data_IF_693500340435
#
_entry.id   IF_693500340435
#
_cell.length_a   1.000
_cell.length_b   1.000
_cell.length_c   1.000
_cell.angle_alpha   90.00
_cell.angle_beta   90.00
_cell.angle_gamma   90.00
#
_symmetry.space_group_name_H-M   'P 1'
#
loop_
_entity.id
_entity.type
_entity.pdbx_description
1 polymer ?
#
# COMPACT_ATOMS: atom_id res chain seq x y z
N UNK A 1 -1.71 35.74 -23.28
CA UNK A 1 -2.01 35.56 -21.60
C UNK A 1 -3.27 34.35 -21.31
N UNK A 2 -3.96 34.40 -21.98
CA UNK A 2 -5.38 33.71 -22.67
C UNK A 2 -5.06 31.81 -22.22
N UNK A 3 -4.14 31.43 -23.07
CA UNK A 3 -3.83 30.17 -22.69
C UNK A 3 -3.37 29.69 -21.51
N UNK A 4 -2.37 30.34 -20.80
CA UNK A 4 -2.14 30.19 -18.85
C UNK A 4 -3.76 30.01 -18.56
N UNK A 5 -4.72 30.98 -18.38
CA UNK A 5 -5.89 30.92 -17.68
C UNK A 5 -7.05 29.55 -18.13
N UNK A 6 -7.16 29.55 -19.17
CA UNK A 6 -7.39 27.93 -20.03
C UNK A 6 -7.25 26.86 -19.65
N UNK A 7 -6.02 26.81 -19.24
CA UNK A 7 -4.74 25.48 -18.54
C UNK A 7 -5.54 25.85 -17.01
N UNK A 8 -5.40 26.19 -16.20
CA UNK A 8 -5.56 26.60 -14.62
C UNK A 8 -6.94 26.54 -14.78
N UNK A 9 -7.95 26.47 -15.54
CA UNK A 9 -9.40 26.12 -15.52
C UNK A 9 -9.46 24.89 -15.81
N UNK A 10 -9.22 24.15 -16.78
CA UNK A 10 -9.40 22.95 -17.00
C UNK A 10 -8.54 22.17 -16.09
N UNK A 11 -7.64 22.04 -15.41
CA UNK A 11 -6.78 21.72 -14.12
C UNK A 11 -7.62 21.91 -12.73
N UNK A 12 -7.93 22.82 -12.79
CA UNK A 12 -9.04 23.09 -11.26
C UNK A 12 -10.88 21.90 -11.82
N UNK A 13 -11.18 22.06 -13.50
CA UNK A 13 -11.99 21.02 -12.65
C UNK A 13 -11.87 19.59 -13.00
N UNK A 14 -10.62 19.15 -13.65
CA UNK A 14 -10.56 17.80 -13.56
C UNK A 14 -9.88 17.64 -11.90
N UNK A 15 -9.56 18.30 -11.25
CA UNK A 15 -9.45 18.04 -9.67
C UNK A 15 -10.42 17.85 -9.08
N UNK A 16 -11.42 19.01 -9.08
CA UNK A 16 -13.20 19.02 -8.70
C UNK A 16 -13.59 17.53 -9.01
N UNK A 17 -13.53 16.76 -10.24
CA UNK A 17 -14.04 15.75 -10.57
C UNK A 17 -13.61 14.53 -9.81
N UNK A 18 -12.18 14.29 -9.48
CA UNK A 18 -11.19 13.25 -8.56
C UNK A 18 -11.48 13.79 -7.32
N UNK A 19 -11.89 14.97 -6.87
CA UNK A 19 -12.45 14.84 -5.52
C UNK A 19 -13.96 13.89 -5.06
N UNK A 20 -14.46 14.45 -5.66
CA UNK A 20 -15.97 13.66 -5.98
C UNK A 20 -15.95 12.03 -6.05
N UNK A 21 -15.27 12.42 -6.96
CA UNK A 21 -15.42 10.75 -7.67
C UNK A 21 -14.52 9.44 -6.32
N UNK A 22 -13.05 10.36 -5.58
CA UNK A 22 -12.84 9.79 -4.20
C UNK A 22 -13.80 9.33 -3.41
N UNK A 23 -14.96 10.81 -3.42
CA UNK A 23 -15.41 10.57 -1.96
C UNK A 23 -16.79 9.52 -2.36
N UNK A 24 -17.04 9.36 -3.38
CA UNK A 24 -18.62 8.21 -4.10
C UNK A 24 -17.40 6.75 -3.34
N UNK A 25 -15.82 6.80 -4.24
CA UNK A 25 -15.65 5.50 -3.69
C UNK A 25 -14.72 5.11 -2.46
N UNK A 26 -14.97 6.57 -1.27
CA UNK A 26 -14.71 6.09 -0.16
C UNK A 26 -16.19 5.43 0.81
N UNK A 27 -17.44 5.95 0.33
CA UNK A 27 -18.94 5.99 0.87
C UNK A 27 -19.02 4.34 0.43
N UNK A 28 -18.56 3.85 -0.76
CA UNK A 28 -18.74 2.56 -1.04
C UNK A 28 -17.81 1.51 -0.47
N UNK A 29 -16.36 1.69 -0.31
CA UNK A 29 -15.74 1.14 1.14
C UNK A 29 -16.61 1.57 2.26
N UNK A 30 -17.27 2.49 3.02
CA UNK A 30 -17.78 2.50 3.75
C UNK A 30 -19.00 1.33 4.22
N UNK A 31 -20.04 1.61 2.68
CA UNK A 31 -21.32 0.25 2.89
C UNK A 31 -20.92 -0.72 2.45
N UNK A 32 -19.34 -1.23 2.25
CA UNK A 32 -18.92 -2.70 2.41
C UNK A 32 -19.02 -3.04 3.62
N UNK A 33 -18.15 -2.25 4.06
CA UNK A 33 -17.79 -2.37 6.22
C UNK A 33 -19.00 -2.64 6.96
N UNK A 34 -20.53 -1.49 6.48
CA UNK A 34 -21.51 -2.17 7.10
C UNK A 34 -22.41 -2.88 6.77
N UNK A 35 -22.19 -3.73 5.18
CA UNK A 35 -22.76 -4.73 4.38
C UNK A 35 -22.16 -6.47 5.71
N UNK A 36 -20.85 -6.05 6.21
CA UNK A 36 -20.26 -7.13 6.91
C UNK A 36 -20.48 -7.22 8.00
N UNK A 37 -20.71 -5.94 8.49
CA UNK A 37 -21.05 -6.03 10.19
C UNK A 37 -22.35 -6.14 10.25
N UNK A 38 -23.10 -6.13 9.21
CA UNK A 38 -25.05 -6.12 9.51
C UNK A 38 -24.62 -7.87 8.85
N UNK A 39 -23.72 -8.58 8.21
CA UNK A 39 -23.88 -9.76 7.88
C UNK A 39 -23.15 -10.66 8.81
N UNK A 40 -22.46 -10.44 10.02
CA UNK A 40 -22.21 -10.88 10.97
C UNK A 40 -23.01 -10.93 12.43
N UNK A 41 -23.73 -9.87 12.37
CA UNK A 41 -24.70 -9.79 14.06
C UNK A 41 -25.69 -10.66 14.20
N UNK A 42 -26.40 -11.15 12.52
CA UNK A 42 -26.85 -12.38 13.24
C UNK A 42 -26.57 -13.53 13.68
N UNK A 43 -25.39 -14.00 13.32
CA UNK A 43 -24.43 -14.81 13.27
C UNK A 43 -23.34 -14.91 15.19
N UNK A 44 -23.69 -13.47 15.43
CA UNK A 44 -23.05 -13.29 16.84
C UNK A 44 -24.26 -13.24 18.01
N UNK A 45 -25.26 -12.93 17.17
CA UNK A 45 -26.61 -13.25 18.57
C UNK A 45 -26.78 -14.56 19.07
N UNK A 46 -26.41 -15.62 18.36
CA UNK A 46 -26.62 -17.14 18.56
C UNK A 46 -25.76 -17.30 19.18
N UNK A 47 -24.52 -17.04 19.41
CA UNK A 47 -23.18 -17.38 20.56
C UNK A 47 -24.18 -16.74 21.92
N UNK A 48 -24.66 -17.23 22.87
CA UNK A 48 -24.55 -17.35 23.80
C UNK A 48 -23.24 -17.15 24.98
N UNK A 49 -22.80 -15.91 24.67
CA UNK A 49 -21.04 -16.03 25.49
C UNK A 49 -21.19 -16.25 26.85
N UNK A 50 -22.30 -16.85 27.49
CA UNK A 50 -21.79 -17.05 29.09
C UNK A 50 -22.33 -18.92 28.60
N UNK A 51 -22.33 -19.57 27.99
CA UNK A 51 -22.19 -20.72 27.53
C UNK A 51 -20.64 -21.48 27.26
N UNK A 52 -20.02 -20.98 27.32
CA UNK A 52 -18.33 -21.17 26.55
C UNK A 52 -18.14 -21.80 28.04
N UNK A 53 -18.68 -22.83 28.69
CA UNK A 53 -17.74 -23.64 29.41
C UNK A 53 -16.17 -24.09 29.51
N UNK A 54 -15.27 -22.97 29.25
CA UNK A 54 -13.99 -23.07 29.03
C UNK A 54 -13.12 -24.40 29.73
N UNK A 55 -13.30 -25.41 28.51
CA UNK A 55 -12.61 -26.49 29.27
C UNK A 55 -11.51 -26.03 29.26
N UNK A 56 -11.00 -26.24 30.61
CA UNK A 56 -9.74 -26.11 31.01
C UNK A 56 -8.57 -26.90 29.81
N UNK A 57 -7.60 -26.43 29.05
CA UNK A 57 -7.05 -27.11 28.18
C UNK A 57 -5.74 -26.95 28.45
N UNK A 58 -5.60 -27.51 30.06
CA UNK A 58 -4.11 -28.30 30.28
C UNK A 58 -3.92 -29.12 29.02
N UNK A 59 -2.26 -29.17 28.26
CA UNK A 59 -2.00 -30.38 27.40
C UNK A 59 -0.90 -30.36 27.71
N UNK A 60 -1.04 -32.23 28.22
CA UNK A 60 0.18 -32.52 28.63
C UNK A 60 0.71 -32.90 27.11
N UNK A 61 2.00 -32.01 27.03
CA UNK A 61 2.78 -32.77 26.00
C UNK A 61 3.71 -34.02 26.54
N UNK A 62 3.24 -35.10 26.13
CA UNK A 62 4.14 -36.35 25.73
C UNK A 62 3.96 -37.09 24.44
N UNK A 63 5.17 -37.73 24.50
CA UNK A 63 5.16 -38.17 22.67
C UNK A 63 5.54 -39.34 23.23
N UNK A 64 5.04 -40.51 22.48
CA UNK A 64 6.00 -41.85 21.78
C UNK A 64 4.80 -42.89 22.67
N UNK A 65 4.51 -43.73 21.50
CA UNK A 65 3.95 -45.85 21.29
C UNK A 65 3.47 -45.97 21.93
N UNK A 66 2.40 -47.38 21.18
CA UNK A 66 1.79 -47.98 20.71
C UNK A 66 0.21 -48.78 21.81
N UNK A 67 -0.13 -49.54 20.86
CA UNK A 67 -1.91 -49.54 20.87
C UNK A 67 -3.09 -50.56 21.68
N UNK A 68 -3.91 -50.54 22.04
CA UNK A 68 -4.66 -51.99 22.37
C UNK A 68 -5.89 -50.82 22.86
N UNK A 69 -6.97 -51.03 21.95
CA UNK A 69 -8.51 -52.00 22.31
C UNK A 69 -9.80 -50.52 22.89
N UNK A 70 -10.86 -50.95 22.09
CA UNK A 70 -11.84 -50.38 22.35
C UNK A 70 -12.79 -51.85 23.66
N UNK A 71 -13.52 -50.60 24.23
CA UNK A 71 -14.47 -51.12 24.34
C UNK A 71 -15.94 -50.45 23.96
N UNK A 72 -17.12 -50.72 23.20
CA UNK A 72 -18.10 -50.13 23.03
C UNK A 72 -19.05 -50.03 24.42
N UNK A 73 -19.72 -48.97 24.74
CA UNK A 73 -20.58 -48.60 25.67
C UNK A 73 -21.36 -47.79 25.03
N UNK A 74 -22.54 -48.85 24.39
CA UNK A 74 -23.90 -48.11 23.96
C UNK A 74 -24.79 -47.37 24.65
N UNK A 75 -24.95 -45.87 25.15
CA UNK A 75 -25.72 -45.13 25.68
C UNK A 75 -27.32 -44.59 24.62
N UNK A 76 -27.83 -45.48 25.49
CA UNK A 76 -29.01 -45.06 24.39
C UNK A 76 -29.77 -43.72 24.19
N UNK A 77 -29.69 -43.09 23.31
CA UNK A 77 -30.50 -41.87 23.41
C UNK A 77 -31.93 -42.08 22.84
N UNK A 78 -33.08 -42.41 23.87
CA UNK A 78 -34.19 -42.45 23.56
C UNK A 78 -34.89 -41.60 22.54
N UNK A 79 -35.05 -41.84 21.60
CA UNK A 79 -36.63 -40.96 20.68
C UNK A 79 -37.33 -40.23 21.62
N UNK A 80 -37.31 -39.02 21.80
CA UNK A 80 -38.51 -38.17 21.70
C UNK A 80 -38.82 -37.63 20.55
N UNK A 81 -39.61 -37.95 19.84
CA UNK A 81 -40.40 -37.35 18.65
C UNK A 81 -41.34 -36.19 19.40
N UNK A 82 -40.58 -35.34 19.35
CA UNK A 82 -41.75 -33.96 19.31
C UNK A 82 -40.20 -33.15 18.29
N UNK A 83 -40.27 -33.33 17.49
CA UNK A 83 -40.28 -32.07 15.78
C UNK A 83 -41.06 -31.11 15.90
N UNK A 84 -40.31 -29.74 16.89
CA UNK A 84 -41.50 -28.28 16.18
C UNK A 84 -41.72 -28.31 15.00
N UNK A 85 -42.30 -27.64 14.64
CA UNK A 85 -42.63 -27.33 12.98
C UNK A 85 -41.50 -26.54 12.64
N UNK A 86 -41.12 -26.55 11.19
CA UNK A 86 -39.75 -26.17 10.85
C UNK A 86 -40.19 -24.39 11.31
N UNK A 87 -39.05 -24.14 12.03
CA UNK A 87 -39.31 -22.82 12.48
C UNK A 87 -38.57 -22.08 11.22
N UNK A 88 -39.38 -21.60 10.11
CA UNK A 88 -39.12 -20.48 9.24
C UNK A 88 -38.51 -19.67 10.03
N UNK A 89 -37.37 -18.97 9.95
CA UNK A 89 -36.41 -17.70 10.70
C UNK A 89 -36.11 -18.06 11.27
N UNK A 90 -34.30 -18.77 11.33
CA UNK A 90 -33.49 -18.63 11.67
C UNK A 90 -31.99 -18.54 11.16
N UNK A 91 -31.84 -17.20 10.58
CA UNK A 91 -30.31 -16.75 10.16
C UNK A 91 -30.03 -18.00 8.80
N UNK A 92 -30.88 -17.58 7.33
CA UNK A 92 -29.38 -17.64 6.49
C UNK A 92 -28.31 -17.53 6.67
N UNK A 93 -27.17 -18.55 6.98
CA UNK A 93 -26.15 -18.52 7.43
C UNK A 93 -25.09 -18.51 6.07
N UNK A 94 -25.62 -19.18 5.18
CA UNK A 94 -25.13 -19.27 3.68
C UNK A 94 -25.37 -18.30 3.00
N UNK A 95 -26.43 -17.52 3.25
CA UNK A 95 -26.79 -16.26 2.18
C UNK A 95 -25.74 -14.98 3.66
N UNK A 96 -25.64 -14.35 4.50
CA UNK A 96 -24.87 -13.92 5.41
C UNK A 96 -23.82 -14.32 5.09
N UNK A 97 -23.42 -15.09 5.12
CA UNK A 97 -21.48 -15.72 4.18
C UNK A 97 -21.32 -15.84 2.82
N UNK A 98 -22.47 -15.61 2.40
CA UNK A 98 -22.28 -15.07 0.78
C UNK A 98 -21.66 -13.53 0.84
N UNK A 99 -23.18 -12.80 1.41
CA UNK A 99 -23.07 -11.31 1.74
C UNK A 99 -21.32 -10.88 2.31
N UNK A 100 -20.87 -11.11 3.35
CA UNK A 100 -19.80 -11.11 3.58
C UNK A 100 -18.56 -11.17 2.86
N UNK A 101 -18.73 -12.54 2.39
CA UNK A 101 -17.65 -12.58 1.69
C UNK A 101 -17.49 -11.86 0.30
N UNK A 102 -18.42 -11.55 -0.38
CA UNK A 102 -18.87 -10.13 -1.12
C UNK A 102 -18.50 -8.64 -0.93
N UNK A 103 -18.73 -8.45 -0.30
CA UNK A 103 -18.56 -7.23 0.63
C UNK A 103 -16.75 -7.11 0.92
N UNK A 104 -16.31 -8.30 1.62
CA UNK A 104 -15.08 -8.28 1.81
C UNK A 104 -13.99 -8.33 0.53
N UNK A 105 -14.80 -8.84 -0.43
CA UNK A 105 -13.43 -9.01 -1.52
C UNK A 105 -13.90 -7.17 -2.63
N UNK A 106 -15.28 -7.15 -1.84
CA UNK A 106 -14.73 -5.83 -2.74
C UNK A 106 -14.30 -4.39 -1.98
N UNK A 107 -14.05 -4.79 -0.58
CA UNK A 107 -13.14 -4.00 0.19
C UNK A 107 -11.84 -4.42 -0.57
N UNK A 108 -11.46 -5.50 -0.39
CA UNK A 108 -10.07 -5.92 -0.84
C UNK A 108 -9.60 -5.51 -2.09
N UNK A 109 -10.63 -5.46 -3.39
CA UNK A 109 -10.39 -4.31 -4.55
C UNK A 109 -10.18 -3.10 -4.62
N UNK A 110 -10.94 -2.86 -3.49
CA UNK A 110 -10.32 -1.03 -3.33
C UNK A 110 -9.23 -0.46 -2.78
N UNK A 111 -9.24 -1.77 -1.37
CA UNK A 111 -7.15 -1.60 -0.86
C UNK A 111 -6.24 -1.73 -2.22
N UNK A 112 -6.43 -2.54 -3.06
CA UNK A 112 -5.55 -2.89 -4.05
C UNK A 112 -5.55 -1.40 -4.96
N UNK A 113 -6.59 -1.07 -5.22
CA UNK A 113 -6.26 0.01 -6.28
C UNK A 113 -5.98 1.57 -5.73
N UNK A 114 -6.31 1.87 -4.27
CA UNK A 114 -5.85 2.62 -3.46
C UNK A 114 -3.78 2.36 -3.32
N UNK A 115 -3.34 1.04 -3.35
CA UNK A 115 -2.23 0.97 -3.25
C UNK A 115 -1.58 0.81 -4.97
N UNK A 116 -2.26 1.22 -5.72
CA UNK A 116 -1.92 1.14 -7.04
C UNK A 116 -1.59 2.67 -7.20
N UNK A 117 -2.60 3.56 -6.64
CA UNK A 117 -2.75 5.11 -7.01
C UNK A 117 -1.60 5.44 -6.07
N UNK A 118 -1.07 5.14 -4.85
CA UNK A 118 -0.11 5.37 -4.30
C UNK A 118 1.36 5.23 -4.35
N UNK A 119 1.47 4.63 -5.50
CA UNK A 119 2.90 4.38 -6.59
C UNK A 119 3.42 5.57 -7.09
N UNK A 120 4.35 6.40 -7.09
CA UNK A 120 4.68 7.14 -7.42
C UNK A 120 4.53 6.75 -9.54
N UNK A 121 3.96 8.25 -9.77
CA UNK A 121 3.82 7.96 -10.98
C UNK A 121 5.20 8.06 -11.76
N UNK A 122 4.84 7.70 -13.16
CA UNK A 122 6.02 7.90 -13.59
C UNK A 122 6.81 9.37 -14.09
N UNK A 123 5.75 10.24 -13.68
CA UNK A 123 5.94 11.86 -13.64
C UNK A 123 6.90 12.22 -12.98
N UNK A 124 6.48 11.79 -11.58
CA UNK A 124 6.93 11.92 -10.12
C UNK A 124 8.53 11.77 -10.10
N UNK A 125 8.90 10.31 -10.76
CA UNK A 125 9.69 9.28 -10.96
C UNK A 125 10.77 10.49 -11.76
N UNK A 126 10.34 10.79 -12.68
CA UNK A 126 11.27 11.43 -13.76
C UNK A 126 11.42 13.23 -12.99
N UNK A 127 10.60 13.43 -12.62
CA UNK A 127 10.91 15.29 -11.93
C UNK A 127 11.99 14.98 -10.72
N UNK A 128 12.23 13.80 -10.26
CA UNK A 128 13.23 13.74 -8.99
C UNK A 128 14.33 13.27 -10.06
N UNK A 129 14.62 12.77 -10.71
CA UNK A 129 15.60 12.34 -11.78
C UNK A 129 15.99 13.39 -12.22
N UNK A 130 15.11 14.55 -12.86
CA UNK A 130 15.63 15.52 -13.35
C UNK A 130 16.58 16.72 -12.22
N UNK A 131 15.44 16.60 -11.27
CA UNK A 131 16.10 17.26 -9.78
C UNK A 131 17.34 16.80 -9.99
N UNK A 132 17.76 15.57 -9.48
CA UNK A 132 19.23 15.33 -9.77
C UNK A 132 19.99 15.30 -10.30
N UNK A 133 19.72 15.31 -11.67
CA UNK A 133 20.92 15.17 -12.76
C UNK A 133 20.77 16.79 -13.19
N UNK A 134 20.13 18.10 -12.67
CA UNK A 134 20.63 19.35 -12.53
C UNK A 134 21.29 19.79 -11.56
N UNK A 135 21.43 19.16 -9.95
CA UNK A 135 22.72 19.23 -9.05
C UNK A 135 23.53 19.13 -9.35
N UNK A 136 23.67 17.41 -10.25
CA UNK A 136 24.94 17.29 -10.72
C UNK A 136 25.52 18.01 -11.62
N UNK A 137 24.58 18.19 -12.61
CA UNK A 137 25.49 19.50 -13.91
C UNK A 137 26.16 20.82 -13.04
N UNK A 138 25.05 21.38 -11.77
CA UNK A 138 25.90 22.48 -11.33
C UNK A 138 27.41 22.08 -10.94
N UNK A 139 27.65 21.17 -10.05
CA UNK A 139 28.11 20.30 -9.57
C UNK A 139 29.67 20.49 -10.55
N UNK A 140 29.57 19.67 -11.67
CA UNK A 140 30.16 19.20 -12.56
C UNK A 140 30.28 20.92 -12.85
N UNK A 141 29.96 21.94 -13.92
CA UNK A 141 30.19 23.02 -14.10
C UNK A 141 31.06 24.31 -13.22
N UNK A 142 31.23 23.48 -12.06
CA UNK A 142 32.00 24.48 -11.05
C UNK A 142 33.03 23.73 -10.93
N UNK A 143 33.37 22.75 -10.96
CA UNK A 143 34.67 21.55 -11.84
C UNK A 143 35.09 22.25 -12.73
N UNK A 144 34.40 22.10 -13.54
CA UNK A 144 35.38 22.39 -15.02
C UNK A 144 35.32 24.08 -15.09
N UNK A 145 34.68 24.95 -14.14
CA UNK A 145 35.45 26.28 -14.10
C UNK A 145 36.96 26.19 -13.30
N UNK A 146 37.18 25.61 -12.56
CA UNK A 146 38.25 25.35 -11.16
C UNK A 146 39.36 24.52 -12.31
N UNK A 147 38.77 24.00 -13.17
CA UNK A 147 40.24 23.37 -14.07
C UNK A 147 40.56 24.88 -15.22
N UNK A 148 39.66 25.06 -15.56
CA UNK A 148 39.72 26.22 -16.69
C UNK A 148 40.88 27.71 -16.03
N UNK A 149 40.55 27.65 -15.03
CA UNK A 149 41.49 28.91 -14.14
C UNK A 149 42.89 28.20 -13.97
N UNK A 150 43.07 26.96 -13.58
CA UNK A 150 43.75 25.93 -13.37
C UNK A 150 45.13 26.52 -15.04
N UNK A 151 44.14 25.88 -15.98
CA UNK A 151 44.34 26.22 -17.24
C UNK A 151 45.18 27.13 -18.12
N UNK A 152 44.51 28.43 -17.54
CA UNK A 152 44.35 29.36 -17.55
C UNK A 152 46.04 30.13 -17.34
N UNK A 153 45.92 30.06 -16.00
CA UNK A 153 47.46 30.29 -14.86
C UNK A 153 48.61 29.94 -15.38
N UNK A 154 48.50 28.44 -15.81
CA UNK A 154 49.59 27.92 -16.34
C UNK A 154 50.49 28.37 -18.06
N UNK A 155 48.80 28.45 -18.65
CA UNK A 155 49.43 29.18 -19.93
C UNK A 155 50.01 30.93 -19.81
N UNK A 156 49.26 31.30 -18.83
CA UNK A 156 50.04 32.46 -18.46
C UNK A 156 51.40 32.71 -17.86
N UNK A 157 51.28 31.83 -16.91
CA UNK A 157 53.14 31.55 -16.75
C UNK A 157 53.93 31.06 -17.64
N UNK A 158 53.60 30.32 -18.77
CA UNK A 158 54.45 29.60 -19.77
C UNK A 158 54.80 30.76 -20.63
N UNK A 159 53.85 31.47 -20.79
CA UNK A 159 53.75 33.19 -21.36
C UNK A 159 54.88 33.71 -21.15
N UNK A 160 54.92 34.05 -19.69
CA UNK A 160 55.33 34.66 -18.90
C UNK A 160 57.55 34.59 -19.09
N UNK A 161 57.24 32.71 -18.71
CA UNK A 161 58.50 32.25 -18.38
C UNK A 161 59.77 32.60 -20.27
N UNK A 162 58.35 31.98 -21.20
CA UNK A 162 58.66 32.56 -22.51
C UNK A 162 59.11 33.54 -22.57
N UNK A 163 58.68 34.65 -22.90
CA UNK A 163 58.65 36.35 -22.79
C UNK A 163 60.34 36.80 -22.04
N UNK A 164 60.39 36.05 -20.88
CA UNK A 164 61.59 36.14 -20.40
C UNK A 164 62.94 35.42 -20.47
N UNK A 165 62.88 34.50 -21.30
CA UNK A 165 63.76 33.96 -22.15
C UNK A 165 64.20 34.99 -23.47
N UNK A 166 63.11 35.02 -24.04
CA UNK A 166 63.39 35.91 -25.35
C UNK A 166 64.23 36.87 -24.70
N UNK A 167 63.68 38.07 -24.42
CA UNK A 167 64.74 39.11 -23.57
C UNK A 167 66.20 38.83 -22.88
N UNK A 168 66.18 37.67 -22.57
CA UNK A 168 67.62 37.04 -22.12
C UNK A 168 68.74 37.25 -23.34
N UNK A 169 67.70 36.03 -24.37
CA UNK A 169 68.54 35.83 -25.67
C UNK A 169 68.70 37.51 -26.49
N UNK A 170 67.98 38.02 -26.24
CA UNK A 170 68.45 39.53 -26.67
C UNK A 170 69.43 40.32 -26.70
N UNK A 171 70.02 39.77 -25.19
CA UNK A 171 70.93 40.94 -24.20
C UNK A 171 72.62 39.95 -24.75
N UNK A 172 72.42 38.68 -25.51
CA UNK A 172 73.53 37.48 -25.92
C UNK A 172 73.96 38.23 -27.01
#
# INVERSE_FOLDING_TARGET
MDDQEQQDQQHQVDQQMQSVQQQAEIEDMIACVNVMDEALLPCLTELDLNKALVPDFEAPLTDFDEPAVQPAVETELQASDDFPPPLDHQTDVEKHARNFMEAAKKLQEYFICLQRENKPTKAEILKREIDAMEEELKIKDELVQKQEKVIQEWKKELRDRLDKHNVELERV
#
